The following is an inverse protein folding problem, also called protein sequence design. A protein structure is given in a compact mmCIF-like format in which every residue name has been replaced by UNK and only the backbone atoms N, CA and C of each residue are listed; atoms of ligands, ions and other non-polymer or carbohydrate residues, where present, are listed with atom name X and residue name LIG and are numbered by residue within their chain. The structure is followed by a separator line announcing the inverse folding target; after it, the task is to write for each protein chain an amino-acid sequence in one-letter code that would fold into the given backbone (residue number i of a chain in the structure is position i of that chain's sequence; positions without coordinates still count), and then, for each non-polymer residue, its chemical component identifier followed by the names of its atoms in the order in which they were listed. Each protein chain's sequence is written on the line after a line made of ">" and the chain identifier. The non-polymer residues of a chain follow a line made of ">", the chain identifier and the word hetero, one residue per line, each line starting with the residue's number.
data_IF_071313853631
#
_entry.id   IF_071313853631
#
_cell.length_a   1.000
_cell.length_b   1.000
_cell.length_c   1.000
_cell.angle_alpha   90.00
_cell.angle_beta   90.00
_cell.angle_gamma   90.00
#
_symmetry.space_group_name_H-M   'P 1'
#
loop_
_entity.id
_entity.type
_entity.pdbx_description
1 polymer ?
#
# COMPACT_ATOMS: atom_id res chain seq x y z
N UNK A 1 -15.59 -51.77 -12.17
CA UNK A 1 -16.43 -50.60 -11.81
C UNK A 1 -15.14 -49.69 -11.57
N UNK A 2 -14.22 -49.02 -12.30
CA UNK A 2 -13.02 -47.94 -12.01
C UNK A 2 -13.52 -46.47 -11.14
N UNK A 3 -13.53 -46.32 -10.33
CA UNK A 3 -14.06 -44.95 -9.16
C UNK A 3 -12.69 -44.05 -10.01
N UNK A 4 -12.76 -43.17 -11.08
CA UNK A 4 -11.82 -41.71 -11.63
C UNK A 4 -11.87 -41.06 -10.41
N UNK A 5 -11.12 -40.67 -9.40
CA UNK A 5 -10.47 -39.78 -8.75
C UNK A 5 -10.32 -38.48 -9.75
N UNK A 6 -11.52 -37.06 -9.86
CA UNK A 6 -11.41 -36.81 -10.44
C UNK A 6 -10.64 -35.13 -9.49
N UNK A 7 -9.26 -34.96 -9.69
CA UNK A 7 -8.34 -34.19 -8.80
C UNK A 7 -9.23 -32.54 -9.23
N UNK A 8 -9.65 -32.19 -8.95
CA UNK A 8 -9.90 -30.32 -9.35
C UNK A 8 -8.66 -29.66 -8.90
N UNK A 9 -8.00 -29.12 -10.00
CA UNK A 9 -6.91 -28.41 -9.28
C UNK A 9 -7.20 -26.97 -9.78
N UNK A 10 -7.83 -26.77 -8.19
CA UNK A 10 -7.81 -25.40 -7.67
C UNK A 10 -6.41 -24.28 -8.35
N UNK A 11 -6.98 -23.37 -9.39
CA UNK A 11 -5.77 -22.78 -9.97
C UNK A 11 -5.83 -21.90 -8.60
N UNK A 12 -4.65 -21.41 -7.71
CA UNK A 12 -4.10 -20.60 -6.52
C UNK A 12 -4.15 -18.92 -7.52
N UNK A 13 -5.51 -18.63 -7.94
CA UNK A 13 -5.23 -17.69 -8.36
C UNK A 13 -4.81 -16.74 -7.45
N UNK A 14 -3.32 -15.95 -7.86
CA UNK A 14 -2.31 -14.75 -7.11
C UNK A 14 -3.70 -14.12 -6.73
N UNK A 15 -3.93 -13.61 -5.51
CA UNK A 15 -4.87 -12.68 -4.93
C UNK A 15 -3.53 -11.87 -4.73
N UNK A 16 -4.10 -10.27 -5.69
CA UNK A 16 -2.83 -9.44 -5.47
C UNK A 16 -3.94 -8.30 -4.37
N UNK A 17 -3.33 -7.16 -3.79
CA UNK A 17 -3.96 -6.33 -3.86
C UNK A 17 -4.44 -5.45 -4.78
N UNK A 18 -4.59 -4.32 -4.77
CA UNK A 18 -4.53 -3.19 -5.98
C UNK A 18 -4.41 -3.89 -6.99
N UNK A 19 -5.60 -3.93 -7.70
CA UNK A 19 -5.20 -4.30 -9.00
C UNK A 19 -4.32 -3.64 -10.40
N UNK A 20 -3.99 -4.38 -11.35
CA UNK A 20 -3.12 -3.42 -12.43
C UNK A 20 -3.36 -2.01 -12.67
N UNK A 21 -4.73 -1.93 -12.96
CA UNK A 21 -5.28 -0.42 -13.43
C UNK A 21 -5.40 0.72 -12.06
N UNK A 22 -5.21 0.02 -11.20
CA UNK A 22 -4.92 1.03 -9.48
C UNK A 22 -3.49 1.57 -8.88
N UNK A 23 -2.69 0.56 -9.68
CA UNK A 23 -0.86 1.29 -9.34
C UNK A 23 -0.98 1.75 -10.82
N UNK A 24 -1.38 1.88 -11.94
CA UNK A 24 -1.65 3.12 -13.04
C UNK A 24 -2.01 4.37 -12.86
N UNK A 25 -3.79 4.20 -12.20
CA UNK A 25 -3.95 5.31 -11.21
C UNK A 25 -3.13 6.24 -10.23
N UNK A 26 -2.46 5.30 -9.29
CA UNK A 26 -2.35 6.02 -8.78
C UNK A 26 -0.86 6.62 -9.09
N UNK A 27 -0.11 6.28 -9.80
CA UNK A 27 1.23 6.62 -10.45
C UNK A 27 1.02 7.84 -11.22
N UNK A 28 0.03 7.52 -12.28
CA UNK A 28 -0.07 8.54 -12.95
C UNK A 28 -0.64 10.19 -12.30
N UNK A 29 -1.57 9.71 -11.43
CA UNK A 29 -1.89 10.64 -10.39
C UNK A 29 -0.97 11.16 -9.78
N UNK A 30 -0.10 10.65 -8.70
CA UNK A 30 1.33 11.09 -8.23
C UNK A 30 1.63 12.11 -8.45
N UNK A 31 2.08 11.97 -10.05
CA UNK A 31 2.70 12.94 -10.64
C UNK A 31 1.96 15.04 -10.33
N UNK A 32 0.98 14.42 -10.15
CA UNK A 32 0.22 15.75 -10.30
C UNK A 32 0.56 16.56 -8.89
N UNK A 33 0.70 15.86 -7.72
CA UNK A 33 1.39 16.15 -6.56
C UNK A 33 2.45 16.26 -6.09
N UNK A 34 3.49 16.24 -7.46
CA UNK A 34 5.11 16.65 -6.92
C UNK A 34 5.05 18.37 -7.12
N UNK A 35 6.28 18.70 -6.36
CA UNK A 35 6.76 19.95 -6.65
C UNK A 35 6.76 20.60 -7.63
N UNK A 36 6.68 21.74 -7.58
CA UNK A 36 6.72 22.18 -9.41
C UNK A 36 8.09 22.10 -9.77
N UNK A 37 9.13 22.12 -8.91
CA UNK A 37 10.42 21.72 -9.47
C UNK A 37 11.04 20.69 -10.07
N UNK A 38 10.31 19.42 -9.66
CA UNK A 38 10.66 18.51 -10.31
C UNK A 38 9.51 17.45 -10.95
N UNK A 39 8.31 18.63 -10.82
CA UNK A 39 7.26 17.54 -11.54
C UNK A 39 7.40 17.80 -13.43
N UNK A 40 7.82 18.93 -14.39
CA UNK A 40 8.52 18.95 -15.06
C UNK A 40 9.07 17.31 -15.99
N UNK A 41 10.11 16.74 -15.05
CA UNK A 41 10.59 15.75 -15.36
C UNK A 41 10.02 14.51 -14.94
N UNK A 42 9.14 14.25 -14.38
CA UNK A 42 8.12 13.24 -14.01
C UNK A 42 6.77 13.29 -14.82
N UNK A 43 6.24 14.22 -15.50
CA UNK A 43 5.52 14.77 -16.54
C UNK A 43 5.97 14.45 -17.91
N UNK A 44 7.26 14.64 -18.38
CA UNK A 44 7.90 14.80 -19.46
C UNK A 44 7.82 12.59 -19.59
N UNK A 45 7.98 11.80 -18.21
CA UNK A 45 8.26 10.47 -18.34
C UNK A 45 6.92 9.67 -17.77
N UNK A 46 5.96 10.32 -17.62
CA UNK A 46 4.31 10.05 -17.47
C UNK A 46 4.27 8.25 -18.32
N UNK A 47 4.43 8.11 -19.15
CA UNK A 47 3.70 7.32 -20.12
C UNK A 47 4.77 5.89 -18.97
N UNK A 48 6.02 6.48 -19.17
CA UNK A 48 7.33 5.36 -18.53
C UNK A 48 6.62 5.01 -17.71
N UNK A 49 6.17 5.41 -16.28
CA UNK A 49 5.92 5.37 -15.04
C UNK A 49 4.44 4.85 -14.74
N UNK A 50 3.51 5.04 -15.86
CA UNK A 50 2.16 4.22 -16.02
C UNK A 50 2.34 2.78 -16.36
N UNK A 51 3.30 2.19 -17.70
CA UNK A 51 3.42 1.22 -18.12
C UNK A 51 4.55 0.18 -17.24
N UNK A 52 5.62 0.73 -16.89
CA UNK A 52 6.22 0.51 -15.31
C UNK A 52 5.82 0.51 -14.02
N UNK A 53 4.17 0.84 -13.91
CA UNK A 53 3.75 1.07 -12.85
C UNK A 53 3.18 -0.79 -12.04
N UNK A 54 3.24 -1.62 -12.96
CA UNK A 54 2.94 -2.96 -11.85
C UNK A 54 4.65 -4.09 -12.63
N UNK A 55 5.62 -3.42 -12.53
CA UNK A 55 6.84 -4.29 -12.45
C UNK A 55 6.92 -4.82 -11.20
N UNK A 56 6.79 -4.06 -9.81
CA UNK A 56 7.40 -5.22 -9.08
C UNK A 56 6.47 -6.51 -8.45
N UNK A 57 4.93 -6.39 -9.09
CA UNK A 57 4.24 -7.79 -9.07
C UNK A 57 4.54 -8.38 -10.26
N UNK A 58 5.36 -8.06 -11.26
CA UNK A 58 6.33 -8.94 -12.53
C UNK A 58 7.68 -9.46 -11.43
N UNK A 59 8.13 -9.22 -11.09
CA UNK A 59 9.25 -9.30 -10.20
C UNK A 59 9.39 -10.42 -9.23
N UNK A 60 7.81 -10.83 -8.81
CA UNK A 60 7.57 -12.13 -8.09
C UNK A 60 7.75 -12.98 -8.80
N UNK A 61 7.91 -13.04 -9.96
CA UNK A 61 8.50 -14.32 -10.86
C UNK A 61 9.59 -14.68 -10.88
N UNK A 62 10.80 -13.24 -10.72
CA UNK A 62 12.03 -13.53 -10.75
C UNK A 62 12.97 -14.10 -9.46
N UNK A 63 12.14 -12.77 -8.40
CA UNK A 63 12.37 -13.06 -6.76
C UNK A 63 11.24 -13.70 -5.87
N UNK A 64 11.32 -14.73 -5.22
CA UNK A 64 10.76 -15.62 -4.48
C UNK A 64 10.39 -14.67 -3.41
N UNK A 65 11.15 -13.94 -3.05
CA UNK A 65 10.71 -12.86 -2.00
C UNK A 65 10.46 -11.81 -2.05
N UNK A 66 10.18 -11.14 -3.01
CA UNK A 66 9.34 -10.10 -3.63
C UNK A 66 8.18 -10.21 -3.34
N UNK A 67 7.28 -11.14 -2.79
CA UNK A 67 6.03 -11.18 -2.34
C UNK A 67 5.56 -10.72 -1.20
N UNK A 68 6.97 -10.82 -0.46
CA UNK A 68 6.82 -10.38 1.29
C UNK A 68 6.76 -8.79 1.32
N UNK A 69 7.18 -7.92 0.13
CA UNK A 69 7.25 -6.77 -0.25
C UNK A 69 6.10 -6.13 -0.29
N UNK A 70 5.03 -6.20 -0.73
CA UNK A 70 3.80 -5.96 -1.38
C UNK A 70 2.77 -6.06 0.10
N UNK A 71 3.29 -6.34 1.02
CA UNK A 71 2.58 -6.35 2.49
C UNK A 71 2.95 -6.23 3.69
N UNK A 72 2.10 -5.68 4.67
CA UNK A 72 2.75 -5.63 5.92
C UNK A 72 1.06 -6.28 6.98
N UNK A 73 0.88 -7.31 7.76
CA UNK A 73 0.33 -8.01 8.48
C UNK A 73 0.07 -6.65 9.85
N UNK A 74 -0.29 -5.02 9.80
CA UNK A 74 -0.46 -4.89 11.15
C UNK A 74 -0.74 -4.90 12.27
N UNK A 75 -2.00 -6.04 12.37
CA UNK A 75 -3.14 -6.89 13.09
C UNK A 75 -2.35 -7.99 14.15
N UNK A 76 -1.19 -7.85 13.39
CA UNK A 76 0.32 -8.91 14.21
C UNK A 76 1.15 -8.21 15.14
N UNK A 77 1.24 -6.96 14.91
CA UNK A 77 2.18 -5.80 15.67
C UNK A 77 1.16 -5.25 16.95
N UNK A 78 0.12 -5.37 16.84
CA UNK A 78 -0.66 -4.68 18.16
C UNK A 78 -2.05 -3.72 17.71
N UNK A 79 -2.40 -3.18 18.54
CA UNK A 79 -3.50 -1.92 17.90
C UNK A 79 -2.60 -0.60 17.37
N UNK A 80 -3.19 -0.13 16.73
CA UNK A 80 -2.72 1.22 16.28
C UNK A 80 -2.73 2.23 17.51
N UNK A 81 -1.94 3.41 17.61
CA UNK A 81 -0.71 3.67 16.61
C UNK A 81 0.16 2.70 16.39
N UNK A 82 0.53 1.49 16.96
CA UNK A 82 1.84 0.59 16.81
C UNK A 82 3.09 0.97 17.13
N UNK A 83 2.94 2.07 18.51
CA UNK A 83 3.97 1.85 19.46
C UNK A 83 4.93 1.39 19.41
N UNK A 84 4.91 -0.36 19.14
CA UNK A 84 6.25 -1.13 19.16
C UNK A 84 6.52 -2.08 18.25
N UNK A 85 5.75 -1.27 16.97
CA UNK A 85 6.92 -1.90 15.87
C UNK A 85 7.65 -0.60 15.05
N UNK A 86 9.30 -1.18 15.11
CA UNK A 86 10.40 -0.01 15.22
C UNK A 86 10.37 0.31 13.48
N UNK A 87 10.85 1.51 13.72
CA UNK A 87 10.49 2.19 12.02
C UNK A 87 11.57 1.50 11.08
N UNK A 88 12.74 1.02 11.72
CA UNK A 88 13.98 0.81 11.50
C UNK A 88 14.08 -0.42 11.44
N UNK A 89 14.02 -0.91 10.28
CA UNK A 89 14.52 -2.65 9.92
C UNK A 89 15.46 -3.33 10.27
N UNK A 90 16.53 -2.68 10.90
CA UNK A 90 17.34 -3.33 11.62
C UNK A 90 16.74 -3.81 13.32
N UNK A 91 15.79 -2.25 13.82
CA UNK A 91 15.66 -3.13 14.74
C UNK A 91 14.36 -3.53 15.12
N UNK A 92 13.49 -3.68 13.82
CA UNK A 92 12.26 -4.61 13.76
C UNK A 92 12.68 -5.82 13.39
N UNK A 93 14.01 -6.43 13.01
CA UNK A 93 14.41 -7.73 13.30
C UNK A 93 15.18 -8.18 13.96
N UNK A 94 15.42 -7.21 14.80
CA UNK A 94 16.20 -7.10 16.37
C UNK A 94 15.24 -7.55 17.09
N UNK A 95 14.01 -7.17 17.25
CA UNK A 95 13.10 -7.40 18.26
C UNK A 95 12.23 -8.19 17.62
N UNK A 96 11.83 -9.06 16.56
CA UNK A 96 10.91 -9.54 16.20
C UNK A 96 11.05 -11.07 15.94
N UNK A 97 12.46 -10.93 15.10
CA UNK A 97 13.19 -12.16 14.44
C UNK A 97 13.27 -11.96 12.55
N UNK A 98 14.02 -12.00 11.74
CA UNK A 98 13.85 -12.09 10.32
C UNK A 98 12.85 -13.01 9.96
N UNK A 99 12.70 -14.44 10.33
CA UNK A 99 11.73 -15.13 10.04
C UNK A 99 10.49 -14.60 10.29
N UNK A 100 9.82 -13.44 10.92
CA UNK A 100 8.23 -13.34 11.34
C UNK A 100 8.57 -12.10 10.75
N UNK A 101 9.34 -11.26 10.19
CA UNK A 101 9.49 -9.98 9.59
C UNK A 101 9.16 -10.68 8.04
N UNK A 102 10.06 -11.74 7.50
CA UNK A 102 9.71 -12.53 6.40
C UNK A 102 7.76 -12.76 5.94
N UNK A 103 7.73 -13.38 7.03
CA UNK A 103 6.07 -14.10 6.80
C UNK A 103 5.26 -12.80 7.00
N UNK A 104 5.49 -12.24 8.26
CA UNK A 104 4.29 -10.93 8.41
C UNK A 104 4.33 -9.60 7.30
N UNK A 105 5.70 -9.51 6.66
CA UNK A 105 5.65 -8.47 5.97
C UNK A 105 6.32 -7.80 5.87
N UNK A 106 7.26 -7.23 4.28
CA UNK A 106 8.03 -6.20 4.66
C UNK A 106 8.38 -4.61 3.95
N UNK A 107 7.05 -4.48 3.91
CA UNK A 107 6.55 -3.28 2.80
C UNK A 107 6.82 -2.02 3.09
N UNK A 108 6.66 -1.68 4.67
CA UNK A 108 7.29 -0.43 5.39
C UNK A 108 8.64 -0.02 4.42
N UNK A 109 9.72 -1.03 5.45
CA UNK A 109 10.81 -0.99 4.58
C UNK A 109 11.28 -0.55 3.38
N UNK A 110 10.30 -1.34 2.91
CA UNK A 110 10.68 -1.39 1.27
C UNK A 110 10.23 -0.21 1.05
N UNK A 111 9.39 0.52 1.00
CA UNK A 111 9.05 1.96 0.75
C UNK A 111 10.31 3.02 1.27
N UNK A 112 10.96 2.75 2.01
CA UNK A 112 11.83 3.39 2.81
C UNK A 112 13.28 3.30 2.00
N UNK A 113 13.34 1.32 1.46
CA UNK A 113 14.18 1.59 0.62
C UNK A 113 14.69 2.05 -0.82
N UNK A 114 13.14 2.12 -1.42
CA UNK A 114 13.21 2.54 -2.69
C UNK A 114 13.27 4.23 -2.56
N UNK A 115 12.59 4.63 -2.07
CA UNK A 115 12.86 6.38 -1.51
C UNK A 115 14.18 6.72 -1.57
N UNK A 116 14.98 5.72 -0.90
CA UNK A 116 16.53 6.73 -0.65
C UNK A 116 17.09 5.77 -2.16
N UNK A 117 16.63 4.94 -2.76
CA UNK A 117 17.32 4.82 -3.78
C UNK A 117 16.95 5.95 -5.13
N UNK A 118 15.62 6.46 -5.28
CA UNK A 118 15.13 7.48 -5.52
C UNK A 118 16.15 8.60 -5.42
N UNK A 119 16.17 8.96 -4.19
CA UNK A 119 16.96 9.92 -3.73
C UNK A 119 18.41 10.00 -4.23
N UNK A 120 19.27 8.83 -4.37
CA UNK A 120 20.53 8.77 -4.77
C UNK A 120 20.69 8.92 -6.26
N UNK A 121 19.47 8.16 -6.69
CA UNK A 121 19.58 8.25 -8.14
C UNK A 121 19.56 9.80 -8.61
N UNK A 122 18.43 10.42 -7.92
CA UNK A 122 18.26 12.09 -8.44
C UNK A 122 19.76 12.71 -8.07
N UNK A 123 20.37 12.45 -7.20
CA UNK A 123 21.52 13.38 -6.74
C UNK A 123 22.64 12.73 -7.57
N UNK A 124 22.96 11.71 -8.06
CA UNK A 124 23.83 11.66 -9.00
C UNK A 124 23.27 11.17 -10.40
N UNK A 125 22.28 11.87 -10.77
CA UNK A 125 22.05 12.05 -12.23
C UNK A 125 21.61 10.82 -13.15
N UNK A 126 21.12 9.59 -12.29
CA UNK A 126 20.81 8.28 -13.20
C UNK A 126 19.53 8.06 -13.46
N UNK A 127 19.28 8.89 -14.53
CA UNK A 127 18.01 9.04 -14.98
C UNK A 127 17.02 8.21 -15.30
N UNK A 128 17.27 6.87 -15.53
CA UNK A 128 16.86 5.76 -15.65
C UNK A 128 16.47 4.86 -14.72
N UNK A 129 17.67 4.93 -13.54
CA UNK A 129 17.56 4.46 -12.22
C UNK A 129 16.25 4.71 -11.61
N UNK A 130 16.39 6.43 -11.84
CA UNK A 130 15.37 7.44 -11.17
C UNK A 130 14.32 7.05 -11.61
N UNK A 131 13.63 6.52 -13.03
CA UNK A 131 12.40 6.44 -13.52
C UNK A 131 11.90 4.96 -12.97
N UNK A 132 12.55 4.04 -12.84
CA UNK A 132 12.43 2.92 -12.45
C UNK A 132 12.10 2.62 -10.89
N UNK A 133 12.97 3.47 -10.23
CA UNK A 133 12.98 3.42 -8.48
C UNK A 133 11.62 4.45 -8.72
N UNK A 134 11.47 5.43 -9.25
CA UNK A 134 9.89 5.85 -8.90
C UNK A 134 8.89 5.39 -8.58
N UNK A 135 8.54 4.36 -10.12
CA UNK A 135 7.56 3.79 -10.75
C UNK A 135 7.13 2.12 -9.48
N UNK A 136 8.81 2.16 -9.08
CA UNK A 136 8.43 1.10 -8.08
C UNK A 136 8.04 2.18 -6.58
N UNK A 137 8.86 2.88 -6.62
CA UNK A 137 8.57 3.21 -5.33
C UNK A 137 6.52 3.68 -5.30
N UNK A 138 6.56 3.94 -6.35
CA UNK A 138 4.71 4.59 -6.13
C UNK A 138 3.74 3.26 -6.24
N UNK A 139 4.46 1.94 -6.63
CA UNK A 139 3.31 0.98 -6.77
C UNK A 139 3.79 0.11 -5.03
N UNK A 140 4.57 0.83 -4.28
CA UNK A 140 4.54 -0.14 -2.88
C UNK A 140 4.33 0.90 -2.36
N UNK A 141 4.07 1.97 -2.15
CA UNK A 141 3.22 3.39 -1.74
C UNK A 141 1.84 2.95 -2.05
N UNK A 142 1.36 2.83 -2.91
CA UNK A 142 -0.36 2.27 -3.48
C UNK A 142 -0.92 1.10 -3.02
N UNK A 143 0.55 -0.29 -2.86
CA UNK A 143 0.49 -1.11 -1.61
C UNK A 143 -0.40 -0.97 -0.21
N UNK A 144 0.67 0.28 -0.49
CA UNK A 144 0.40 0.27 1.67
C UNK A 144 -0.86 0.98 1.68
N UNK A 145 -1.34 1.59 0.86
CA UNK A 145 -2.57 2.23 1.21
C UNK A 145 -3.91 1.15 0.79
N UNK A 146 -3.22 -0.61 0.32
CA UNK A 146 -4.45 -0.88 0.37
C UNK A 146 -4.98 -1.76 1.64
N UNK A 147 -6.03 -1.14 2.35
CA UNK A 147 -6.31 -2.04 3.57
C UNK A 147 -6.46 -3.40 3.60
N UNK A 148 -6.53 -4.41 2.49
CA UNK A 148 -5.84 -5.71 2.01
C UNK A 148 -4.86 -5.93 3.11
N UNK A 149 -4.02 -5.74 1.97
CA UNK A 149 -2.65 -5.77 1.92
C UNK A 149 -1.78 -4.87 3.75
N UNK A 150 -2.62 -4.86 4.52
CA UNK A 150 -2.31 -3.76 5.98
C UNK A 150 -2.76 -5.23 7.04
N UNK A 151 -3.26 -6.37 6.62
CA UNK A 151 -4.38 -7.28 7.71
C UNK A 151 -3.96 -8.62 7.03
N UNK A 152 -3.97 -9.70 8.25
CA UNK A 152 -3.83 -10.60 7.40
C UNK A 152 -5.27 -11.16 7.11
N UNK A 153 -6.83 -11.04 7.39
CA UNK A 153 -7.78 -11.27 6.56
C UNK A 153 -7.70 -10.35 5.45
N UNK A 154 -6.52 -10.73 4.38
CA UNK A 154 -6.65 -10.50 3.19
C UNK A 154 -7.21 -10.77 2.39
N UNK A 155 -7.58 -11.85 2.03
CA UNK A 155 -8.73 -12.66 1.09
C UNK A 155 -10.13 -12.86 1.66
N UNK A 156 -10.53 -12.01 2.86
CA UNK A 156 -11.68 -12.82 3.40
C UNK A 156 -11.76 -13.65 4.26
N UNK A 157 -10.82 -14.44 4.21
CA UNK A 157 -10.69 -15.98 4.45
C UNK A 157 -11.02 -16.17 6.14
N UNK A 158 -10.68 -15.43 7.01
CA UNK A 158 -10.82 -15.50 8.42
C UNK A 158 -12.56 -14.35 8.94
N UNK A 159 -12.96 -14.30 7.70
CA UNK A 159 -14.37 -13.52 7.70
C UNK A 159 -15.84 -14.32 6.96
N UNK A 160 -14.89 -15.64 6.33
CA UNK A 160 -15.79 -16.30 5.19
C UNK A 160 -16.15 -15.50 3.75
N UNK A 161 -15.34 -14.36 3.75
CA UNK A 161 -15.83 -14.03 2.35
C UNK A 161 -14.34 -13.82 1.44
N UNK A 162 -14.31 -15.59 1.11
CA UNK A 162 -13.45 -15.51 0.01
C UNK A 162 -13.60 -14.42 -1.19
N UNK A 163 -12.26 -14.13 -1.56
CA UNK A 163 -12.54 -13.43 -3.02
C UNK A 163 -12.52 -11.89 -2.53
N UNK A 164 -12.45 -11.57 -1.43
CA UNK A 164 -12.55 -9.98 -0.64
C UNK A 164 -11.62 -9.43 -1.61
N UNK A 165 -10.39 -10.04 -1.93
CA UNK A 165 -9.10 -9.38 -2.12
C UNK A 165 -9.35 -8.43 -4.09
N UNK A 166 -9.70 -10.03 -4.59
CA UNK A 166 -10.24 -9.15 -5.82
C UNK A 166 -11.44 -8.50 -6.18
N UNK A 167 -12.32 -8.85 -5.40
CA UNK A 167 -13.56 -7.69 -5.55
C UNK A 167 -13.44 -6.44 -5.60
N UNK A 168 -12.68 -6.29 -4.24
CA UNK A 168 -12.05 -5.04 -4.00
C UNK A 168 -10.86 -4.22 -4.75
N UNK A 169 -9.84 -5.34 -4.57
CA UNK A 169 -8.76 -4.64 -5.17
C UNK A 169 -8.81 -4.20 -7.06
N UNK A 170 -9.24 -5.58 -7.16
CA UNK A 170 -9.54 -5.50 -8.98
C UNK A 170 -10.88 -5.06 -9.47
N UNK A 171 -11.85 -5.97 -9.22
CA UNK A 171 -13.07 -5.57 -10.14
C UNK A 171 -13.72 -4.21 -9.66
N UNK A 172 -13.50 -3.90 -8.39
CA UNK A 172 -14.54 -2.22 -7.81
C UNK A 172 -13.54 -1.39 -9.00
N UNK A 173 -12.15 -1.21 -9.14
CA UNK A 173 -11.24 -0.36 -9.89
C UNK A 173 -11.64 -0.38 -11.40
N UNK A 174 -11.50 -1.54 -12.59
CA UNK A 174 -11.61 -1.67 -13.22
C UNK A 174 -13.34 -1.30 -13.38
N UNK A 175 -14.36 -1.16 -12.66
CA UNK A 175 -15.46 -0.93 -13.09
C UNK A 175 -15.78 0.39 -13.02
N UNK A 176 -15.03 1.16 -11.58
CA UNK A 176 -15.28 2.61 -11.14
C UNK A 176 -14.00 2.94 -11.78
N UNK A 177 -12.87 3.26 -12.32
CA UNK A 177 -11.82 3.56 -12.32
C UNK A 177 -12.11 5.28 -12.45
N UNK A 178 -13.40 5.82 -13.20
CA UNK A 178 -14.00 6.72 -13.37
C UNK A 178 -14.67 7.91 -12.47
N UNK A 179 -14.90 6.79 -11.36
CA UNK A 179 -14.91 7.75 -10.02
C UNK A 179 -14.08 7.79 -9.00
N UNK A 180 -12.92 7.15 -9.09
CA UNK A 180 -11.87 7.47 -8.46
C UNK A 180 -11.57 9.19 -8.86
N UNK A 181 -12.44 9.88 -8.38
CA UNK A 181 -11.54 11.50 -8.72
C UNK A 181 -9.93 11.46 -8.32
N UNK A 182 -9.06 11.31 -8.78
CA UNK A 182 -7.63 10.91 -8.53
C UNK A 182 -7.12 12.92 -9.51
N UNK A 183 -8.14 13.87 -10.03
CA UNK A 183 -7.76 14.74 -10.73
C UNK A 183 -7.90 16.06 -9.56
N UNK A 184 -6.48 16.37 -9.35
CA UNK A 184 -5.64 17.56 -8.61
C UNK A 184 -6.81 18.19 -7.56
N UNK A 185 -7.27 17.48 -6.77
CA UNK A 185 -8.03 17.85 -5.62
C UNK A 185 -6.85 17.61 -4.28
N UNK A 186 -6.84 18.86 -3.34
CA UNK A 186 -5.96 18.73 -2.39
C UNK A 186 -5.77 17.77 -1.61
N UNK A 187 -7.41 16.77 -1.64
CA UNK A 187 -7.05 15.61 -0.73
C UNK A 187 -6.20 14.36 -1.02
N UNK A 188 -5.58 14.63 -2.60
CA UNK A 188 -4.74 13.31 -3.27
C UNK A 188 -3.61 14.13 -2.83
N UNK A 189 -3.70 15.40 -3.13
CA UNK A 189 -1.56 16.14 -2.87
C UNK A 189 -1.33 16.56 -1.73
N UNK A 190 -1.81 16.58 -0.76
CA UNK A 190 -1.50 16.73 1.03
C UNK A 190 0.50 16.78 1.39
N UNK A 191 0.37 17.22 1.45
CA UNK A 191 1.97 17.47 1.70
C UNK A 191 2.21 16.64 2.97
N UNK A 192 3.76 15.76 3.10
CA UNK A 192 4.23 15.69 3.91
C UNK A 192 4.57 16.69 5.22
N UNK A 193 4.13 17.51 5.69
CA UNK A 193 4.31 18.39 6.25
C UNK A 193 5.66 18.52 7.34
N UNK A 194 6.48 19.03 6.93
CA UNK A 194 7.83 18.91 8.04
C UNK A 194 7.88 19.79 9.16
N UNK A 195 6.88 19.71 10.14
CA UNK A 195 6.68 20.45 11.34
C UNK A 195 7.75 20.11 12.46
N UNK A 196 9.06 20.23 12.31
CA UNK A 196 9.96 20.76 13.44
C UNK A 196 11.06 21.49 12.72
N UNK A 197 11.05 22.84 13.75
CA UNK A 197 12.59 23.33 12.97
C UNK A 197 13.56 23.00 14.46
N UNK A 198 14.46 22.09 13.89
CA UNK A 198 15.23 21.90 14.66
C UNK A 198 16.72 21.84 14.04
N UNK A 199 17.37 22.56 13.70
CA UNK A 199 18.67 22.61 12.95
C UNK A 199 19.22 20.98 13.26
N UNK A 200 20.36 20.25 12.39
CA UNK A 200 21.32 19.34 13.02
C UNK A 200 20.35 18.16 12.64
N UNK A 201 21.30 17.45 11.35
CA UNK A 201 21.40 16.43 11.13
C UNK A 201 20.49 15.25 9.92
N UNK A 202 21.07 15.32 8.88
CA UNK A 202 20.46 14.39 7.90
C UNK A 202 20.91 13.14 7.81
N UNK A 203 19.85 12.69 8.84
CA UNK A 203 19.85 11.51 8.94
C UNK A 203 18.98 9.82 9.42
N UNK A 204 17.60 10.96 9.79
CA UNK A 204 16.28 10.56 10.48
C UNK A 204 15.28 10.64 9.95
N UNK A 205 14.83 10.58 8.74
CA UNK A 205 13.67 11.57 8.39
C UNK A 205 12.64 10.25 7.08
N UNK A 206 13.29 8.77 7.07
CA UNK A 206 12.17 7.51 6.88
C UNK A 206 11.48 6.86 7.74
N UNK A 207 11.24 7.38 8.99
CA UNK A 207 10.59 6.62 9.88
C UNK A 207 9.30 7.46 9.74
N UNK A 208 8.95 8.99 9.47
CA UNK A 208 8.09 9.98 9.69
C UNK A 208 6.72 9.48 8.59
N UNK A 209 6.92 8.70 7.66
CA UNK A 209 6.19 8.22 6.68
C UNK A 209 5.36 7.30 6.88
N UNK A 210 5.84 6.30 7.51
CA UNK A 210 4.99 5.03 7.78
C UNK A 210 3.86 5.71 8.71
N UNK A 211 3.68 6.28 9.62
CA UNK A 211 2.78 6.78 10.63
C UNK A 211 2.05 7.85 9.69
N UNK A 212 2.59 8.76 8.94
CA UNK A 212 1.71 9.73 8.46
C UNK A 212 0.54 9.18 7.16
N UNK A 213 1.01 8.18 6.40
CA UNK A 213 0.54 7.62 5.13
C UNK A 213 -0.78 6.46 6.32
N UNK A 214 -0.52 6.34 6.69
CA UNK A 214 -1.71 5.30 7.41
C UNK A 214 -2.92 6.13 8.47
N UNK A 215 -2.57 6.78 9.18
CA UNK A 215 -2.89 7.67 10.09
C UNK A 215 -4.47 8.13 9.74
N UNK A 216 -4.37 9.13 8.49
CA UNK A 216 -5.51 10.03 8.05
C UNK A 216 -6.83 8.73 7.97
N UNK A 217 -6.49 7.51 7.04
CA UNK A 217 -7.76 6.87 6.72
C UNK A 217 -8.22 5.63 7.55
N UNK A 218 -7.07 5.09 8.59
CA UNK A 218 -7.29 3.68 9.60
C UNK A 218 -8.81 4.77 11.07
N UNK A 219 -8.22 6.38 11.00
CA UNK A 219 -9.13 6.89 11.97
C UNK A 219 -10.94 7.65 11.08
N UNK A 220 -10.72 6.94 9.92
CA UNK A 220 -12.20 7.70 9.31
C UNK A 220 -13.06 5.98 9.69
N UNK A 221 -12.66 5.01 10.20
CA UNK A 221 -13.31 3.34 10.27
C UNK A 221 -14.08 3.66 12.11
N UNK A 222 -14.39 4.85 12.13
CA UNK A 222 -16.12 4.70 13.05
C UNK A 222 -16.87 4.97 13.24
N UNK A 223 -17.50 4.69 12.27
CA UNK A 223 -18.85 4.27 11.82
C UNK A 223 -19.30 2.83 11.98
N UNK A 224 -19.13 2.45 13.02
CA UNK A 224 -20.31 1.60 13.08
C UNK A 224 -21.59 2.19 13.98
N UNK A 225 -22.60 1.80 13.63
CA UNK A 225 -23.95 2.17 13.45
C UNK A 225 -24.02 2.03 15.57
N UNK A 226 -24.19 2.82 15.34
CA UNK A 226 -24.29 3.16 17.16
C UNK A 226 -26.34 2.35 17.26
N UNK A 227 -26.30 1.21 18.01
CA UNK A 227 -27.45 0.89 18.36
C UNK A 227 -28.27 2.27 19.17
N UNK A 228 -29.28 2.73 18.89
CA UNK A 228 -30.11 3.68 19.93
C UNK A 228 -30.98 2.95 20.64
N UNK A 229 -30.98 3.20 22.41
CA UNK A 229 -31.46 3.02 23.09
C UNK A 229 -32.99 3.31 23.17
N UNK A 230 -34.06 2.69 22.54
CA UNK A 230 -35.40 3.39 22.93
C UNK A 230 -36.49 4.34 22.94
N UNK A 231 -37.41 4.28 22.05
CA UNK A 231 -38.60 4.86 22.45
C UNK A 231 -40.11 4.34 22.38
N UNK A 232 -40.38 4.06 23.52
CA UNK A 232 -41.89 3.23 23.94
C UNK A 232 -43.09 3.93 23.11
N UNK A 233 -43.66 2.71 22.67
CA UNK A 233 -45.24 3.00 22.40
C UNK A 233 -46.14 3.72 21.64
N UNK A 234 -46.76 2.84 20.67
CA UNK A 234 -47.55 3.34 20.08
C UNK A 234 -48.14 2.05 21.02
N UNK A 235 -50.12 1.97 20.97
CA UNK A 235 -51.36 1.43 21.22
C UNK A 235 -51.89 0.76 19.81
N UNK A 236 -52.52 -0.58 20.13
CA UNK A 236 -53.05 -1.21 19.18
C UNK A 236 -54.36 -0.09 18.63
N UNK A 237 -54.73 0.04 18.04
CA UNK A 237 -56.24 0.26 17.28
C UNK A 237 -56.80 -0.52 15.71
#
# INVERSE_FOLDING_TARGET
>A
MALGVVVWAATVSGTYGWGPAAHRLVNGSAIQCLPPEIRGFFEANRQYLVEHANDPDGWMKKDRYERMRHYIYLDKYGYFPYLNLPHSYKAATARYGKGRIGRDGNLPWQIGEYSLKLTNGLKSQKWDDVREDAAALAHYVADAHDPLNTTQNYNGQLTRQAGLAERFGIHLIDRYSNFFITRGSIAFCSPISPRSKASTGIRKNTSTAFTRTLAPLLCRRSMLPRTTPGLTGIRRG
#
